data_IF_180231506446
#
_entry.id   IF_180231506446
#
_cell.length_a   1.000
_cell.length_b   1.000
_cell.length_c   1.000
_cell.angle_alpha   90.00
_cell.angle_beta   90.00
_cell.angle_gamma   90.00
#
_symmetry.space_group_name_H-M   'P 1'
#
loop_
_entity.id
_entity.type
_entity.pdbx_description
1 polymer ?
#
# COMPACT_ATOMS: atom_id res chain seq x y z
N UNK A 1 18.75 -14.70 -12.30
CA UNK A 1 17.50 -15.64 -12.08
C UNK A 1 17.12 -15.23 -13.55
N UNK A 2 16.55 -16.17 -14.12
CA UNK A 2 15.96 -15.99 -15.29
C UNK A 2 14.03 -15.92 -14.78
N UNK A 3 13.25 -15.38 -15.96
CA UNK A 3 11.74 -15.76 -15.92
C UNK A 3 11.55 -16.51 -15.45
N UNK A 4 11.45 -17.96 -16.06
CA UNK A 4 11.20 -19.14 -15.54
C UNK A 4 11.88 -19.96 -14.18
N UNK A 5 12.30 -19.29 -13.34
CA UNK A 5 12.70 -19.29 -11.90
C UNK A 5 11.81 -19.21 -11.11
N UNK A 6 11.07 -17.58 -11.36
CA UNK A 6 10.14 -16.70 -11.11
C UNK A 6 8.37 -17.49 -11.22
N UNK A 7 8.38 -17.39 -12.29
CA UNK A 7 7.39 -18.52 -12.39
C UNK A 7 6.98 -19.69 -11.50
N UNK A 8 8.05 -20.19 -11.73
CA UNK A 8 8.38 -21.54 -10.31
C UNK A 8 8.17 -21.17 -9.47
N UNK A 9 8.62 -19.82 -8.68
CA UNK A 9 8.50 -19.78 -7.19
C UNK A 9 7.06 -19.32 -7.14
N UNK A 10 6.32 -18.46 -8.10
CA UNK A 10 5.04 -18.03 -7.73
C UNK A 10 4.35 -19.50 -7.34
N UNK A 11 4.19 -20.26 -8.59
CA UNK A 11 3.45 -21.62 -8.03
C UNK A 11 3.56 -22.52 -6.94
N UNK A 12 4.68 -21.98 -6.41
CA UNK A 12 5.51 -22.94 -5.03
C UNK A 12 4.66 -22.29 -3.85
N UNK A 13 4.57 -20.95 -4.39
CA UNK A 13 3.96 -20.19 -2.90
C UNK A 13 2.48 -20.47 -2.57
N UNK A 14 1.54 -20.65 -4.27
CA UNK A 14 0.50 -20.87 -3.95
C UNK A 14 -0.19 -21.75 -3.56
N UNK A 15 0.91 -23.01 -3.30
CA UNK A 15 0.62 -24.24 -2.30
C UNK A 15 0.93 -24.21 -1.45
N UNK A 16 1.46 -22.82 -0.50
CA UNK A 16 1.14 -22.97 0.61
C UNK A 16 0.36 -22.71 1.18
N UNK A 17 -1.02 -23.13 2.21
CA UNK A 17 -2.26 -22.61 2.99
C UNK A 17 -2.02 -21.46 3.60
N UNK A 18 -2.61 -20.35 3.60
CA UNK A 18 -2.89 -19.61 4.18
C UNK A 18 -1.55 -18.41 3.79
N UNK A 19 -0.97 -18.63 2.64
CA UNK A 19 0.38 -17.41 2.22
C UNK A 19 0.67 -16.48 2.00
N UNK A 20 -1.33 -15.81 1.66
CA UNK A 20 -1.06 -14.19 2.06
C UNK A 20 -1.51 -13.81 3.46
N UNK A 21 -1.48 -14.38 4.47
CA UNK A 21 -1.86 -14.46 5.83
C UNK A 21 -0.11 -14.18 6.53
N UNK A 22 0.98 -15.06 6.19
CA UNK A 22 2.03 -15.12 6.34
C UNK A 22 3.26 -14.33 6.06
N UNK A 23 3.85 -13.32 6.68
CA UNK A 23 3.95 -11.79 6.12
C UNK A 23 5.47 -12.50 4.94
N UNK A 24 6.20 -13.24 5.38
CA UNK A 24 7.57 -14.10 4.60
C UNK A 24 6.66 -14.64 3.22
N UNK A 25 6.07 -15.33 3.38
CA UNK A 25 5.52 -15.96 1.68
C UNK A 25 4.57 -14.86 1.12
N UNK A 26 3.74 -13.93 1.83
CA UNK A 26 3.65 -12.71 1.38
C UNK A 26 4.57 -11.54 0.33
N UNK A 27 5.36 -11.63 1.32
CA UNK A 27 6.69 -11.21 0.63
C UNK A 27 7.93 -11.98 -0.47
N UNK A 28 7.63 -13.08 -0.51
CA UNK A 28 7.97 -13.56 -1.43
C UNK A 28 7.38 -13.44 -2.94
N UNK A 29 5.73 -13.68 -2.66
CA UNK A 29 5.19 -13.46 -3.81
C UNK A 29 4.82 -11.66 -4.14
N UNK A 30 5.24 -10.88 -3.00
CA UNK A 30 5.16 -9.19 -3.77
C UNK A 30 6.38 -9.47 -4.61
N UNK A 31 7.63 -10.17 -4.09
CA UNK A 31 8.60 -10.26 -4.95
C UNK A 31 8.32 -10.69 -6.11
N UNK A 32 8.09 -11.72 -6.43
CA UNK A 32 7.98 -12.61 -7.51
C UNK A 32 6.85 -12.08 -8.75
N UNK A 33 5.77 -11.38 -8.37
CA UNK A 33 5.14 -10.46 -8.74
C UNK A 33 5.75 -9.33 -9.57
N UNK A 34 6.59 -8.27 -8.84
CA UNK A 34 7.25 -7.68 -9.29
C UNK A 34 8.16 -8.21 -10.46
N UNK A 35 8.40 -9.32 -10.01
CA UNK A 35 10.05 -9.64 -11.18
C UNK A 35 9.36 -10.09 -12.14
N UNK A 36 8.04 -10.64 -12.69
CA UNK A 36 7.31 -11.16 -13.43
C UNK A 36 6.52 -10.09 -14.25
N UNK A 37 5.93 -8.86 -13.24
CA UNK A 37 4.50 -8.41 -14.15
C UNK A 37 4.89 -6.82 -13.69
N UNK A 38 5.95 -6.36 -13.03
CA UNK A 38 6.25 -5.33 -12.64
C UNK A 38 5.62 -4.90 -11.44
N UNK A 39 5.70 -3.28 -11.22
CA UNK A 39 5.07 -2.50 -9.51
C UNK A 39 3.58 -2.35 -9.34
N UNK A 40 3.48 -2.07 -10.93
CA UNK A 40 1.72 -2.02 -10.85
C UNK A 40 1.20 -3.36 -10.52
N UNK A 41 1.31 -4.67 -10.93
CA UNK A 41 0.69 -5.53 -9.97
C UNK A 41 1.10 -6.10 -8.89
N UNK A 42 2.43 -5.57 -8.27
CA UNK A 42 3.19 -6.10 -6.90
C UNK A 42 2.22 -5.19 -5.89
N UNK A 43 1.99 -3.90 -6.10
CA UNK A 43 1.26 -2.77 -5.12
C UNK A 43 0.47 -3.08 -4.71
N UNK A 44 -1.03 -4.70 -4.51
CA UNK A 44 -1.47 -4.80 -4.17
C UNK A 44 -0.95 -5.84 -2.61
N UNK A 45 0.11 -6.14 -3.40
CA UNK A 45 1.11 -7.47 -2.06
C UNK A 45 1.66 -6.58 -1.33
N UNK A 46 2.40 -5.33 -1.93
CA UNK A 46 3.10 -4.56 -0.69
C UNK A 46 2.30 -3.69 0.14
N UNK A 47 0.88 -3.29 -0.34
CA UNK A 47 0.31 -2.68 0.87
C UNK A 47 -0.17 -3.88 1.84
N UNK A 48 -1.03 -4.68 1.08
CA UNK A 48 -0.87 -6.28 2.17
C UNK A 48 -0.06 -6.99 3.51
N UNK A 49 1.13 -6.91 2.93
CA UNK A 49 2.17 -6.58 3.42
C UNK A 49 3.01 -6.06 4.82
N UNK A 50 2.47 -4.65 4.29
CA UNK A 50 2.50 -3.54 5.07
C UNK A 50 1.59 -3.66 6.36
N UNK A 51 0.54 -3.92 6.09
CA UNK A 51 -0.48 -4.24 7.10
C UNK A 51 -0.09 -5.30 7.89
N UNK A 52 0.30 -6.53 7.57
CA UNK A 52 0.72 -7.41 8.29
C UNK A 52 1.83 -7.66 9.01
N UNK A 53 3.07 -6.36 7.98
CA UNK A 53 4.27 -7.06 8.75
C UNK A 53 5.02 -5.68 8.51
N UNK A 54 4.94 -4.65 8.72
CA UNK A 54 5.40 -3.14 8.29
C UNK A 54 7.35 -3.48 8.19
N UNK A 55 7.78 -4.25 9.06
CA UNK A 55 9.21 -4.52 8.73
C UNK A 55 9.66 -5.67 8.01
N UNK A 56 9.15 -6.29 7.18
CA UNK A 56 9.15 -7.49 6.15
C UNK A 56 8.79 -6.18 4.84
N UNK A 57 7.60 -5.47 4.69
CA UNK A 57 7.63 -4.48 3.85
C UNK A 57 8.78 -3.41 3.90
N UNK A 58 9.46 -2.35 4.87
CA UNK A 58 10.86 -2.09 5.08
C UNK A 58 11.76 -2.66 4.91
N UNK A 59 12.23 -4.03 5.03
CA UNK A 59 12.96 -4.90 3.94
C UNK A 59 12.80 -5.09 2.84
N UNK A 60 11.81 -5.34 2.33
CA UNK A 60 11.39 -5.73 1.10
C UNK A 60 11.56 -4.52 -0.05
N UNK A 61 11.42 -3.83 -0.10
CA UNK A 61 10.89 -2.62 -0.85
C UNK A 61 12.77 -1.80 -1.51
N UNK A 62 14.14 -2.19 -0.08
CA UNK A 62 14.91 -1.67 -0.96
C UNK A 62 15.80 -2.94 -1.66
N UNK A 63 15.39 -4.31 -1.41
CA UNK A 63 15.60 -5.58 -2.42
C UNK A 63 15.12 -5.09 -3.70
N UNK A 64 13.75 -4.71 -3.75
CA UNK A 64 13.16 -4.59 -5.35
C UNK A 64 13.99 -3.84 -6.45
N UNK A 65 14.79 -3.20 -5.81
CA UNK A 65 15.71 -1.61 -6.19
C UNK A 65 14.85 -0.87 -7.14
N UNK A 66 13.10 -1.00 -7.42
CA UNK A 66 12.71 0.19 -7.78
C UNK A 66 12.66 1.62 -7.94
N UNK A 67 13.33 2.41 -8.49
CA UNK A 67 13.66 3.71 -8.38
C UNK A 67 12.10 4.77 -8.08
N UNK A 68 11.26 4.23 -8.71
CA UNK A 68 9.85 5.22 -8.53
C UNK A 68 9.31 4.76 -6.83
N UNK A 69 9.81 3.54 -6.10
CA UNK A 69 9.12 2.71 -5.38
C UNK A 69 10.10 3.62 -4.36
N UNK A 70 11.49 3.81 -4.35
CA UNK A 70 12.56 3.74 -3.61
C UNK A 70 12.12 5.47 -3.15
N UNK A 71 11.87 6.23 -4.20
CA UNK A 71 11.78 7.94 -4.54
C UNK A 71 10.12 7.68 -3.57
N UNK A 72 9.22 6.86 -3.67
CA UNK A 72 8.22 7.11 -2.77
C UNK A 72 8.09 6.82 -1.37
N UNK A 73 8.83 5.64 -0.87
CA UNK A 73 9.98 5.63 0.04
C UNK A 73 10.52 6.59 1.10
N UNK A 74 11.28 7.24 0.55
CA UNK A 74 11.51 8.30 0.61
C UNK A 74 10.98 9.99 1.19
N UNK A 75 10.05 10.06 0.28
CA UNK A 75 8.83 10.78 0.10
C UNK A 75 8.05 10.72 1.78
N UNK A 76 7.76 9.43 2.01
CA UNK A 76 7.20 8.79 3.12
C UNK A 76 8.18 8.94 4.30
N UNK A 77 9.07 8.79 4.52
CA UNK A 77 10.31 8.77 5.64
C UNK A 77 10.38 10.18 6.27
N UNK A 78 10.40 11.30 4.63
CA UNK A 78 10.14 12.59 5.46
C UNK A 78 9.02 13.37 5.20
N UNK A 79 8.26 12.85 4.99
CA UNK A 79 6.71 13.94 4.73
C UNK A 79 5.34 13.69 6.01
N UNK A 80 5.49 11.99 6.22
CA UNK A 80 4.46 11.86 6.59
C UNK A 80 4.39 11.71 8.43
N UNK A 81 3.97 12.34 8.72
CA UNK A 81 3.08 12.54 10.20
C UNK A 81 3.06 11.38 10.69
N UNK A 82 3.24 10.70 11.17
CA UNK A 82 3.35 9.54 12.08
C UNK A 82 4.02 9.03 13.46
N UNK A 83 4.22 8.03 13.95
CA UNK A 83 5.13 7.89 15.22
C UNK A 83 6.54 8.01 15.02
N UNK A 84 6.90 7.87 14.02
CA UNK A 84 8.44 8.01 13.71
C UNK A 84 8.65 6.52 13.91
N UNK A 85 8.21 5.36 13.63
CA UNK A 85 8.49 4.02 14.05
C UNK A 85 8.32 2.94 12.61
N UNK A 86 9.15 2.10 12.97
CA UNK A 86 9.16 1.17 11.82
C UNK A 86 7.17 0.64 11.35
N UNK A 87 6.38 0.71 12.37
CA UNK A 87 5.50 0.89 12.47
C UNK A 87 4.15 1.78 10.91
N UNK A 88 5.39 2.84 11.25
CA UNK A 88 4.73 3.49 9.97
C UNK A 88 3.95 3.20 8.97
N UNK A 89 5.10 2.40 8.93
CA UNK A 89 4.78 1.61 7.05
C UNK A 89 3.54 0.74 6.73
N UNK A 90 2.57 0.70 7.85
CA UNK A 90 1.61 0.48 7.54
C UNK A 90 0.93 1.43 6.80
N UNK A 91 0.89 2.62 6.94
CA UNK A 91 0.23 3.52 6.27
C UNK A 91 1.17 4.12 5.04
N UNK A 92 1.61 3.38 4.72
CA UNK A 92 2.88 3.43 3.26
C UNK A 92 1.79 3.49 1.80
N UNK A 93 0.94 2.65 1.79
CA UNK A 93 0.44 2.55 0.81
C UNK A 93 -0.53 3.54 0.84
N UNK A 94 -1.15 4.00 1.97
CA UNK A 94 -2.74 4.83 1.77
C UNK A 94 -1.52 6.58 1.51
N UNK A 95 -0.74 6.61 2.06
CA UNK A 95 0.27 7.80 1.44
C UNK A 95 0.41 7.59 0.03
N UNK A 96 0.84 6.42 -0.38
CA UNK A 96 1.48 6.30 -1.83
C UNK A 96 -0.19 6.99 -2.68
N UNK A 97 -1.42 6.93 -2.31
CA UNK A 97 -2.25 7.41 -3.29
C UNK A 97 -2.11 8.64 -3.19
N UNK A 98 -1.97 9.53 -1.61
CA UNK A 98 -1.70 10.74 -1.99
C UNK A 98 -1.29 11.62 -2.73
N UNK A 99 0.10 11.06 -2.94
CA UNK A 99 1.16 11.45 -4.18
C UNK A 99 0.76 10.92 -5.53
N UNK A 100 0.68 9.71 -5.63
CA UNK A 100 0.39 8.85 -6.84
C UNK A 100 -1.38 8.67 -6.73
N UNK A 101 -2.48 9.23 -7.43
CA UNK A 101 -3.57 8.79 -7.44
C UNK A 101 -3.64 7.91 -8.16
N UNK A 102 -3.14 7.36 -9.45
CA UNK A 102 -3.39 6.64 -10.18
C UNK A 102 -3.18 5.35 -9.71
N UNK A 103 -2.61 4.70 -8.50
CA UNK A 103 -2.44 4.10 -7.68
C UNK A 103 -3.81 3.46 -7.28
N UNK A 104 -4.71 4.32 -6.79
CA UNK A 104 -5.64 3.52 -6.79
C UNK A 104 -6.85 2.46 -7.64
N UNK A 105 -6.11 2.55 -8.74
CA UNK A 105 -6.86 1.40 -9.32
C UNK A 105 -6.54 0.01 -9.03
N UNK A 106 -5.37 -0.08 -8.76
CA UNK A 106 -4.31 -0.92 -8.43
C UNK A 106 -4.94 -1.50 -6.85
N UNK A 107 -4.42 -0.64 -5.94
CA UNK A 107 -5.01 -0.95 -4.28
C UNK A 107 -6.53 -1.15 -4.59
N UNK A 108 -7.95 -0.92 -4.94
CA UNK A 108 -8.57 -1.69 -4.79
C UNK A 108 -8.69 -2.67 -4.57
N UNK A 109 -8.32 -3.67 -5.80
CA UNK A 109 -7.96 -5.39 -5.78
C UNK A 109 -7.05 -5.79 -4.70
N UNK A 110 -7.05 -4.68 -3.31
CA UNK A 110 -6.37 -5.23 -1.94
C UNK A 110 -6.93 -6.54 -1.30
N UNK A 111 -6.78 -7.20 -1.26
CA UNK A 111 -7.70 -8.74 0.02
C UNK A 111 -7.56 -7.90 1.02
N UNK A 112 -9.08 -8.00 1.99
CA UNK A 112 -9.19 -7.50 3.76
C UNK A 112 -8.23 -8.17 4.27
N UNK A 113 -7.64 -7.71 4.70
CA UNK A 113 -6.30 -8.10 6.13
C UNK A 113 -7.18 -8.36 7.41
N UNK A 114 -6.74 -7.76 8.52
CA UNK A 114 -7.01 -7.94 10.05
C UNK A 114 -8.09 -6.56 10.24
N UNK A 115 -8.45 -6.07 9.30
CA UNK A 115 -8.81 -4.56 9.65
C UNK A 115 -8.66 -3.58 10.25
N UNK A 116 -7.19 -3.42 10.31
CA UNK A 116 -6.18 -2.55 11.14
C UNK A 116 -6.74 -1.38 10.36
N UNK A 117 -6.49 -0.08 11.33
CA UNK A 117 -6.74 1.19 10.99
C UNK A 117 -6.24 1.39 9.59
N UNK A 118 -4.79 1.12 9.59
CA UNK A 118 -4.28 1.39 8.68
C UNK A 118 -4.64 1.11 7.10
N UNK A 119 -5.34 -0.09 6.94
CA UNK A 119 -6.17 -0.17 6.10
C UNK A 119 -7.16 0.40 5.90
N UNK A 120 -8.01 0.20 6.92
CA UNK A 120 -9.67 1.27 7.05
C UNK A 120 -9.47 2.45 6.39
N UNK A 121 -8.01 3.52 6.70
CA UNK A 121 -7.62 4.83 6.21
C UNK A 121 -7.41 4.68 4.79
N UNK A 122 -7.01 3.83 4.07
CA UNK A 122 -6.44 3.46 2.58
C UNK A 122 -8.14 3.43 1.91
N UNK A 123 -8.71 2.64 2.94
CA UNK A 123 -10.07 2.61 2.27
C UNK A 123 -10.77 3.67 2.11
N UNK A 124 -10.64 4.35 2.81
CA UNK A 124 -11.56 6.11 2.60
C UNK A 124 -10.88 6.56 1.65
N UNK A 125 -9.43 6.94 1.65
CA UNK A 125 -8.71 7.69 0.37
C UNK A 125 -9.41 7.04 -0.48
N UNK A 126 -9.58 5.84 -0.94
CA UNK A 126 -10.02 5.29 -3.00
C UNK A 126 -11.55 6.06 -2.39
N UNK A 127 -12.36 6.10 -1.81
CA UNK A 127 -13.68 6.69 -1.66
C UNK A 127 -13.27 7.71 -1.90
N UNK A 128 -12.78 8.90 -1.42
CA UNK A 128 -12.91 10.24 -0.88
C UNK A 128 -12.25 10.32 -2.65
N UNK A 129 -10.90 10.08 -3.54
CA UNK A 129 -10.84 10.11 -4.68
C UNK A 129 -11.92 9.90 -6.03
N UNK A 130 -13.09 8.92 -5.80
CA UNK A 130 -14.44 8.21 -6.09
C UNK A 130 -15.31 9.61 -6.07
N UNK A 131 -15.45 10.43 -4.62
CA UNK A 131 -16.14 11.34 -4.52
C UNK A 131 -15.83 12.88 -5.25
N UNK A 132 -14.42 12.64 -4.98
CA UNK A 132 -14.05 13.82 -5.88
C UNK A 132 -14.44 13.64 -7.44
N UNK A 133 -14.15 12.68 -8.43
CA UNK A 133 -13.84 12.39 -9.44
C UNK A 133 -15.36 12.58 -9.69
N UNK A 134 -16.49 12.50 -8.58
CA UNK A 134 -17.97 12.61 -9.28
C UNK A 134 -18.68 13.93 -8.83
N UNK A 135 -17.67 14.86 -8.27
CA UNK A 135 -18.71 16.01 -8.08
C UNK A 135 -19.16 16.15 -6.49
N UNK A 136 -19.14 14.89 -5.71
CA UNK A 136 -20.40 15.00 -4.41
C UNK A 136 -19.62 15.67 -3.32
N UNK A 137 -19.77 16.39 -3.40
CA UNK A 137 -19.10 17.56 -2.05
C UNK A 137 -19.67 17.51 -1.21
N UNK A 138 -20.59 17.14 -1.20
CA UNK A 138 -21.03 16.80 0.98
C UNK A 138 -20.95 15.75 1.17
N UNK A 139 -20.86 14.82 0.86
CA UNK A 139 -20.25 12.97 1.11
C UNK A 139 -18.36 13.28 1.43
N UNK A 140 -18.21 14.50 0.59
CA UNK A 140 -16.74 14.10 0.94
C UNK A 140 -16.42 14.94 1.64
N UNK A 141 -17.19 16.06 2.32
CA UNK A 141 -16.74 16.97 3.64
C UNK A 141 -17.00 15.74 4.65
N UNK A 142 -17.78 14.71 4.70
CA UNK A 142 -18.14 13.92 5.44
C UNK A 142 -16.89 12.74 5.72
N UNK A 143 -16.19 12.48 4.41
CA UNK A 143 -15.29 11.43 4.67
C UNK A 143 -14.16 12.18 4.72
N UNK A 144 -13.87 13.20 4.47
CA UNK A 144 -12.50 14.17 5.07
C UNK A 144 -12.70 14.30 6.98
N UNK A 145 -13.74 14.68 7.35
CA UNK A 145 -14.03 14.49 8.68
C UNK A 145 -13.86 13.42 9.14
N UNK A 146 -14.23 12.00 8.62
CA UNK A 146 -13.55 10.81 8.61
C UNK A 146 -12.18 10.33 8.86
N UNK A 147 -11.49 10.97 7.81
CA UNK A 147 -10.16 10.82 7.30
C UNK A 147 -9.37 11.67 8.67
N UNK A 148 -9.51 12.64 9.02
CA UNK A 148 -8.98 13.82 9.98
C UNK A 148 -9.02 13.13 11.14
N UNK A 149 -10.51 12.10 11.47
CA UNK A 149 -10.78 11.75 13.12
C UNK A 149 -9.67 10.73 13.30
N UNK A 150 -9.80 9.99 11.91
CA UNK A 150 -8.61 8.44 12.37
C UNK A 150 -7.27 8.74 12.29
N UNK A 151 -7.07 9.74 11.11
CA UNK A 151 -4.98 9.37 11.28
C UNK A 151 -5.25 11.32 10.96
N UNK A 152 -4.68 12.30 11.80
CA UNK A 152 -4.14 13.45 10.99
C UNK A 152 -3.10 13.92 9.90
N UNK A 153 -2.33 13.45 10.23
CA UNK A 153 -0.75 12.86 9.22
C UNK A 153 -1.32 12.58 7.94
N UNK A 154 -2.28 11.75 7.82
CA UNK A 154 -2.20 11.15 6.01
C UNK A 154 -3.31 12.13 5.95
N UNK A 155 -4.59 12.47 6.64
CA UNK A 155 -5.34 13.69 6.21
C UNK A 155 -4.78 14.62 5.68
N UNK A 156 -3.50 15.07 6.34
CA UNK A 156 -2.71 16.55 6.20
C UNK A 156 -1.81 16.27 5.05
N UNK A 157 -1.35 14.82 4.95
CA UNK A 157 -0.90 14.37 3.32
C UNK A 157 -1.62 14.35 2.41
N UNK A 158 -2.75 13.80 2.05
CA UNK A 158 -3.90 14.21 1.51
C UNK A 158 -4.54 15.51 0.98
N UNK A 159 -4.77 16.75 2.19
CA UNK A 159 -4.82 17.66 1.56
C UNK A 159 -3.87 18.90 1.04
N UNK A 160 -2.59 18.17 0.63
CA UNK A 160 -2.08 19.00 0.14
C UNK A 160 -1.22 18.77 -1.09
N UNK A 161 -1.70 17.48 -1.24
CA UNK A 161 -2.29 17.37 -2.79
C UNK A 161 -3.79 17.84 -3.55
N UNK A 162 -4.60 18.46 -3.08
CA UNK A 162 -5.92 18.64 -3.50
C UNK A 162 -5.92 20.28 -3.08
#
# INVERSE_FOLDING_TARGET
MRAADWASARESIHRIESWRRIPVTLAWMAETVYRLEGLESAWPLLAELGWLSPSKLGALIPMLEDSSLLALRRAFDSNFDGEGTIDDLAWFAAYAITEKPGLAAHLRVCEPSTRTLPEKGMRILLELLTLEREGRQHDLIERRKTLRGMHSGLFDAYMRTR
#
